data_IF_552259428800
#
_entry.id   IF_552259428800
#
_cell.length_a   1.000
_cell.length_b   1.000
_cell.length_c   1.000
_cell.angle_alpha   90.00
_cell.angle_beta   90.00
_cell.angle_gamma   90.00
#
_symmetry.space_group_name_H-M   'P 1'
#
loop_
_entity.id
_entity.type
_entity.pdbx_description
1 polymer ?
#
# COMPACT_ATOMS: atom_id res chain seq x y z
N UNK A 1 -5.15 4.32 -21.07
CA UNK A 1 -4.18 4.34 -19.99
C UNK A 1 -4.72 3.03 -19.17
N UNK A 2 -3.82 2.32 -18.61
CA UNK A 2 -4.48 1.25 -17.95
C UNK A 2 -4.56 2.18 -16.10
N UNK A 3 -5.63 1.65 -15.26
CA UNK A 3 -6.18 2.41 -14.06
C UNK A 3 -4.32 1.48 -13.04
N UNK A 4 -3.79 0.83 -13.31
CA UNK A 4 -2.75 0.74 -12.71
C UNK A 4 -1.66 1.90 -13.21
N UNK A 5 -1.64 2.43 -14.14
CA UNK A 5 -0.54 2.77 -14.22
C UNK A 5 -1.01 4.44 -14.19
N UNK A 6 -1.95 4.75 -13.72
CA UNK A 6 -2.69 6.09 -13.06
C UNK A 6 -2.20 6.06 -12.02
N UNK A 7 -2.42 4.94 -11.33
CA UNK A 7 -2.30 4.55 -9.73
C UNK A 7 -1.04 5.17 -9.30
N UNK A 8 -0.28 4.30 -9.95
CA UNK A 8 1.62 4.17 -9.90
C UNK A 8 2.35 5.43 -9.86
N UNK A 9 1.32 6.47 -10.74
CA UNK A 9 1.99 7.87 -11.15
C UNK A 9 1.64 8.49 -9.46
N UNK A 10 0.32 8.70 -9.46
CA UNK A 10 0.22 9.32 -8.59
C UNK A 10 0.36 8.99 -7.13
N UNK A 11 0.91 7.97 -6.93
CA UNK A 11 1.90 7.31 -5.91
C UNK A 11 3.63 8.05 -5.32
N UNK A 12 3.72 8.26 -6.71
CA UNK A 12 5.45 8.86 -7.10
C UNK A 12 5.10 10.45 -6.99
N UNK A 13 4.38 10.93 -7.02
CA UNK A 13 4.07 12.48 -6.26
C UNK A 13 4.01 12.87 -5.09
N UNK A 14 3.79 11.62 -4.20
CA UNK A 14 3.95 11.95 -2.93
C UNK A 14 5.45 11.25 -2.30
N UNK A 15 5.49 12.32 -0.75
CA UNK A 15 6.67 11.58 -0.28
C UNK A 15 7.01 10.22 0.43
N UNK A 16 8.06 9.88 0.67
CA UNK A 16 8.36 9.16 1.15
C UNK A 16 7.69 8.49 2.74
N UNK A 17 7.79 9.64 3.43
CA UNK A 17 6.97 9.76 4.67
C UNK A 17 5.33 9.60 4.60
N UNK A 18 4.77 10.28 3.67
CA UNK A 18 3.51 10.41 3.21
C UNK A 18 3.05 8.50 3.03
N UNK A 19 4.00 8.17 2.17
CA UNK A 19 3.47 6.93 1.51
C UNK A 19 3.77 5.76 2.61
N UNK A 20 4.92 6.10 4.14
CA UNK A 20 4.86 5.01 4.75
C UNK A 20 3.88 5.29 5.96
N UNK A 21 3.18 6.15 6.17
CA UNK A 21 2.20 6.78 6.98
C UNK A 21 0.75 5.83 6.14
N UNK A 22 0.65 6.21 4.96
CA UNK A 22 -0.79 5.60 4.26
C UNK A 22 -0.47 3.89 4.25
N UNK A 23 0.78 3.25 3.89
CA UNK A 23 1.42 2.30 4.43
C UNK A 23 0.65 1.41 5.68
N UNK A 24 1.00 2.16 6.72
CA UNK A 24 0.71 1.52 8.09
C UNK A 24 -0.84 2.10 8.25
N UNK A 25 -1.85 3.02 7.18
CA UNK A 25 -3.26 2.56 7.82
C UNK A 25 -3.92 1.28 7.26
N UNK A 26 -2.85 1.02 5.81
CA UNK A 26 -3.21 -0.44 5.44
C UNK A 26 -3.22 -1.55 5.99
N UNK A 27 -1.88 -1.30 7.26
CA UNK A 27 -1.67 -2.87 7.97
C UNK A 27 -2.81 -2.81 8.83
N UNK A 28 -3.36 -1.49 9.29
CA UNK A 28 -4.33 -1.47 10.38
C UNK A 28 -5.68 -2.03 9.86
N UNK A 29 -6.26 -1.83 8.22
CA UNK A 29 -7.03 -2.25 7.71
C UNK A 29 -7.04 -3.62 7.19
N UNK A 30 -5.59 -4.18 7.27
CA UNK A 30 -5.33 -5.50 7.28
C UNK A 30 -5.68 -6.46 8.31
N UNK A 31 -5.25 -5.98 9.33
CA UNK A 31 -5.76 -6.35 10.81
C UNK A 31 -6.91 -6.46 10.91
N UNK A 32 -7.74 -5.39 11.41
CA UNK A 32 -9.22 -5.31 11.54
C UNK A 32 -10.35 -6.49 10.32
N UNK A 33 -9.64 -6.27 8.89
CA UNK A 33 -10.45 -7.40 8.10
C UNK A 33 -10.42 -8.65 8.10
N UNK A 34 -8.55 -9.04 8.65
CA UNK A 34 -8.43 -10.75 9.08
C UNK A 34 -9.31 -10.81 10.28
N UNK A 35 -9.20 -10.19 11.28
CA UNK A 35 -10.04 -10.24 12.55
C UNK A 35 -11.54 -10.54 11.84
N UNK A 36 -12.26 -9.59 11.16
CA UNK A 36 -13.38 -9.81 11.18
C UNK A 36 -13.60 -11.07 10.37
N UNK A 37 -13.19 -11.59 9.35
CA UNK A 37 -12.68 -12.98 8.43
C UNK A 37 -12.73 -14.22 9.67
N UNK A 38 -12.36 -13.90 10.69
CA UNK A 38 -12.21 -14.66 11.58
C UNK A 38 -13.42 -15.16 12.14
N UNK A 39 -14.33 -13.89 12.12
CA UNK A 39 -15.15 -13.79 13.22
C UNK A 39 -17.25 -14.07 12.48
N UNK A 40 -16.42 -14.66 11.04
CA UNK A 40 -17.98 -14.83 10.07
C UNK A 40 -18.00 -13.68 8.96
N UNK A 41 -17.17 -12.56 9.09
CA UNK A 41 -17.37 -11.55 7.79
C UNK A 41 -17.26 -12.02 6.29
N UNK A 42 -17.36 -12.00 5.54
CA UNK A 42 -17.63 -12.16 4.05
C UNK A 42 -16.58 -11.75 3.63
N UNK A 43 -15.77 -11.02 4.10
CA UNK A 43 -14.13 -10.37 3.43
C UNK A 43 -13.28 -11.64 3.11
N UNK A 44 -13.36 -11.14 1.15
CA UNK A 44 -12.76 -12.01 0.27
C UNK A 44 -11.39 -12.03 0.00
N UNK A 45 -10.80 -13.08 0.00
CA UNK A 45 -9.70 -13.65 -0.23
C UNK A 45 -8.60 -12.46 -1.17
N UNK A 46 -9.07 -12.02 -2.40
CA UNK A 46 -8.77 -11.18 -3.18
C UNK A 46 -8.27 -10.00 -2.73
N UNK A 47 -9.77 -9.07 -1.92
CA UNK A 47 -9.58 -7.88 -0.83
C UNK A 47 -7.80 -7.71 -0.26
N UNK A 48 -7.91 -8.97 0.70
CA UNK A 48 -6.55 -8.78 1.46
C UNK A 48 -5.75 -8.78 0.53
N UNK A 49 -5.37 -9.50 -0.74
CA UNK A 49 -4.36 -9.51 -1.28
C UNK A 49 -4.23 -8.10 -2.10
N UNK A 50 -5.24 -7.35 -2.22
CA UNK A 50 -5.15 -6.20 -3.06
C UNK A 50 -4.29 -5.47 -1.97
N UNK A 51 -5.07 -5.27 -0.71
CA UNK A 51 -4.45 -4.24 -0.14
C UNK A 51 -2.54 -4.71 0.42
N UNK A 52 -2.41 -5.68 0.75
CA UNK A 52 -0.96 -6.19 1.03
C UNK A 52 0.09 -5.58 -0.44
N UNK A 53 -0.39 -5.91 -1.29
CA UNK A 53 0.18 -5.65 -2.91
C UNK A 53 -0.23 -4.32 -2.83
N UNK A 54 -0.78 -3.08 -2.44
CA UNK A 54 -0.88 -1.80 -2.19
C UNK A 54 0.09 -1.46 -1.73
N UNK A 55 0.24 -1.76 -0.15
CA UNK A 55 0.93 -1.67 0.56
C UNK A 55 2.54 -1.73 0.66
N UNK A 56 2.84 -2.97 -0.23
CA UNK A 56 4.02 -3.11 -0.80
C UNK A 56 4.58 -2.27 -1.89
N UNK A 57 3.48 -1.75 -3.10
CA UNK A 57 3.90 -0.91 -3.95
C UNK A 57 4.38 0.67 -3.20
N UNK A 58 3.44 1.33 -2.16
CA UNK A 58 3.97 2.50 -1.77
C UNK A 58 5.33 2.46 -0.76
N UNK A 59 5.15 1.22 0.11
CA UNK A 59 6.81 0.85 0.60
C UNK A 59 8.00 0.59 -0.79
N UNK A 60 7.74 0.00 -1.82
CA UNK A 60 8.67 0.12 -3.01
C UNK A 60 9.02 1.45 -3.21
N UNK A 61 8.39 2.38 -3.47
CA UNK A 61 8.29 3.65 -3.72
C UNK A 61 8.60 4.62 -2.98
N UNK A 62 8.52 4.51 -1.83
CA UNK A 62 9.18 5.12 -0.47
C UNK A 62 11.21 5.06 -0.54
N UNK A 63 11.54 3.27 -0.57
CA UNK A 63 12.52 2.87 -0.33
C UNK A 63 13.35 3.64 -1.72
N UNK A 64 12.74 3.88 -3.27
CA UNK A 64 13.13 4.28 -4.51
C UNK A 64 13.38 6.07 -4.14
N UNK A 65 12.49 6.79 -3.39
CA UNK A 65 12.90 8.23 -3.24
C UNK A 65 13.66 8.34 -2.49
N UNK A 66 13.79 7.55 -1.40
CA UNK A 66 14.86 7.60 -0.28
C UNK A 66 16.49 7.44 -0.82
N UNK A 67 16.57 6.11 -1.62
CA UNK A 67 17.56 5.46 -1.90
C UNK A 67 18.22 6.82 -3.30
N UNK A 68 17.27 6.60 -4.09
CA UNK A 68 17.65 8.23 -5.05
C UNK A 68 18.35 9.26 -4.25
N UNK A 69 17.92 9.51 -2.74
CA UNK A 69 17.82 10.85 -2.48
C UNK A 69 19.65 10.77 -1.67
N UNK A 70 20.08 9.97 -1.53
CA UNK A 70 21.27 9.43 -0.89
C UNK A 70 21.97 9.19 -2.10
N UNK A 71 22.23 9.01 -3.26
CA UNK A 71 23.07 8.60 -4.38
C UNK A 71 23.03 9.82 -4.92
N UNK A 72 23.20 11.17 -4.64
CA UNK A 72 23.01 12.58 -4.89
C UNK A 72 23.81 13.73 -3.42
#
# INVERSE_FOLDING_TARGET
MSKKKDILAKLREKTADELVKEAGVIVNDLKSKRVGRHFGDSVKSHELRALRIERARMLTIATQIVTKKSEK
#
